data_IF_099302698887
#
_entry.id   IF_099302698887
#
_cell.length_a   1.000
_cell.length_b   1.000
_cell.length_c   1.000
_cell.angle_alpha   90.00
_cell.angle_beta   90.00
_cell.angle_gamma   90.00
#
_symmetry.space_group_name_H-M   'P 1'
#
loop_
_entity.id
_entity.type
_entity.pdbx_description
1 polymer ?
#
# COMPACT_ATOMS: atom_id res chain seq x y z
N UNK A 1 11.45 10.22 -9.14
CA UNK A 1 11.07 9.90 -7.88
C UNK A 1 12.01 10.97 -6.59
N UNK A 2 11.85 11.77 -6.17
CA UNK A 2 12.14 12.53 -5.03
C UNK A 2 12.29 11.75 -4.27
N UNK A 3 13.34 11.22 -2.94
CA UNK A 3 12.79 10.79 -1.62
C UNK A 3 12.89 12.04 -0.71
N UNK A 4 11.98 12.35 0.21
CA UNK A 4 11.65 13.33 1.19
C UNK A 4 12.74 12.80 2.13
N UNK A 5 13.50 13.51 3.00
CA UNK A 5 14.57 13.23 4.07
C UNK A 5 13.87 12.55 5.37
N UNK A 6 12.57 12.24 5.50
CA UNK A 6 11.82 11.42 6.21
C UNK A 6 11.60 10.13 5.21
N UNK A 7 12.37 9.87 4.01
CA UNK A 7 11.93 8.66 3.78
C UNK A 7 10.68 8.32 2.67
N UNK A 8 10.09 9.25 2.95
CA UNK A 8 8.68 8.91 2.29
C UNK A 8 8.89 9.75 0.61
N UNK A 9 7.97 9.35 -0.33
CA UNK A 9 7.79 9.34 -2.04
C UNK A 9 6.66 9.99 -2.10
N UNK A 10 7.13 11.51 -2.63
CA UNK A 10 5.69 12.37 -3.07
C UNK A 10 5.64 12.19 -4.48
N UNK A 11 4.36 11.94 -4.64
CA UNK A 11 3.93 11.93 -6.12
C UNK A 11 2.56 12.43 -6.37
N UNK A 12 2.97 13.02 -7.83
CA UNK A 12 1.75 13.70 -8.39
C UNK A 12 1.08 12.46 -9.21
N UNK A 13 -0.34 13.02 -9.24
CA UNK A 13 -1.36 12.01 -9.95
C UNK A 13 -1.11 12.77 -11.33
N UNK A 14 -1.13 11.58 -12.45
CA UNK A 14 -1.64 12.02 -14.28
C UNK A 14 -2.96 11.74 -14.26
N UNK A 15 -3.63 12.94 -15.06
CA UNK A 15 -5.35 12.52 -14.95
C UNK A 15 -5.28 11.31 -16.13
N UNK A 16 -6.18 10.66 -16.10
CA UNK A 16 -6.51 9.36 -16.20
C UNK A 16 -5.93 7.96 -16.18
N UNK A 17 -5.05 8.56 -14.63
CA UNK A 17 -4.07 7.20 -14.48
C UNK A 17 -4.31 6.98 -12.96
N UNK A 18 -4.19 6.14 -11.82
CA UNK A 18 -3.91 5.76 -11.24
C UNK A 18 -2.70 5.70 -10.77
N UNK A 19 -2.09 5.85 -9.72
CA UNK A 19 -0.69 5.63 -9.25
C UNK A 19 -0.67 4.21 -8.36
N UNK A 20 -0.06 2.62 -8.99
CA UNK A 20 -0.31 1.62 -8.39
C UNK A 20 1.39 1.38 -8.44
N UNK A 21 1.55 1.21 -7.21
CA UNK A 21 3.45 0.86 -6.43
C UNK A 21 3.54 -0.35 -5.88
N UNK A 22 4.95 -0.84 -5.22
CA UNK A 22 5.24 -1.80 -4.90
C UNK A 22 6.55 -1.19 -3.91
N UNK A 23 6.98 -2.20 -2.83
CA UNK A 23 8.09 -1.73 -1.94
C UNK A 23 9.35 -1.71 -2.82
N UNK A 24 10.19 -0.89 -2.40
CA UNK A 24 11.47 -0.71 -3.27
C UNK A 24 12.39 -2.14 -2.69
N UNK A 25 12.11 -2.50 -1.99
CA UNK A 25 12.16 -4.00 -1.29
C UNK A 25 11.95 -5.04 -2.54
N UNK A 26 10.94 -4.91 -3.15
CA UNK A 26 10.29 -6.29 -4.14
C UNK A 26 10.09 -7.27 -3.42
N UNK A 27 9.88 -8.08 -4.56
CA UNK A 27 9.13 -9.49 -4.21
C UNK A 27 10.08 -10.44 -2.84
N UNK A 28 9.75 -11.51 -1.86
CA UNK A 28 10.45 -11.92 -1.12
C UNK A 28 9.77 -13.09 -1.17
N UNK A 29 10.91 -14.27 -0.74
CA UNK A 29 10.57 -15.66 -1.04
C UNK A 29 9.89 -15.95 0.42
N UNK A 30 8.40 -16.95 0.45
CA UNK A 30 8.21 -17.28 1.66
C UNK A 30 8.09 -19.13 1.59
N UNK A 31 7.39 -19.63 2.64
CA UNK A 31 7.26 -21.08 2.85
C UNK A 31 5.65 -20.94 2.43
N UNK A 32 4.95 -21.37 1.59
CA UNK A 32 3.51 -21.10 1.14
C UNK A 32 2.83 -22.11 2.40
N UNK A 33 3.21 -23.03 2.82
CA UNK A 33 2.86 -23.52 4.11
C UNK A 33 2.39 -23.01 5.12
N UNK A 34 3.65 -22.33 5.66
CA UNK A 34 3.89 -21.27 6.95
C UNK A 34 3.47 -19.58 6.75
N UNK A 35 1.97 -19.91 6.65
CA UNK A 35 1.42 -18.08 6.43
C UNK A 35 0.13 -18.34 7.22
N UNK A 36 0.13 -17.91 8.06
CA UNK A 36 -0.78 -17.83 9.22
C UNK A 36 -1.96 -16.35 8.74
N UNK A 37 -1.50 -15.49 7.84
CA UNK A 37 -1.97 -14.73 7.58
C UNK A 37 -0.81 -13.38 6.80
N UNK A 38 -1.96 -12.46 6.09
CA UNK A 38 -0.72 -11.35 5.85
C UNK A 38 -1.81 -9.94 6.23
N UNK A 39 -0.31 -9.20 6.45
CA UNK A 39 -0.79 -7.68 7.02
C UNK A 39 0.13 -6.61 6.18
N UNK A 40 -0.97 -5.57 6.17
CA UNK A 40 0.45 -4.68 4.78
C UNK A 40 -0.42 -3.59 5.67
N UNK A 41 0.45 -2.69 5.45
CA UNK A 41 0.25 -0.94 5.88
C UNK A 41 1.25 -0.06 4.89
N UNK A 42 0.46 1.04 5.06
CA UNK A 42 0.46 1.77 4.52
C UNK A 42 0.72 3.27 5.07
N UNK A 43 1.46 4.11 5.09
CA UNK A 43 1.04 5.56 5.55
C UNK A 43 1.35 6.28 4.60
N UNK A 44 -0.19 7.40 4.57
CA UNK A 44 0.40 8.27 3.68
C UNK A 44 -0.32 9.33 3.94
N UNK A 45 -0.29 10.85 3.19
CA UNK A 45 -0.98 11.95 3.27
C UNK A 45 -0.99 12.98 1.98
N UNK A 46 -2.35 14.19 1.94
CA UNK A 46 -1.94 14.74 0.94
C UNK A 46 -1.18 16.03 0.91
N UNK A 47 -0.12 16.63 0.01
CA UNK A 47 0.81 17.50 0.31
C UNK A 47 0.05 18.48 -0.86
N UNK A 48 0.77 19.53 -0.61
CA UNK A 48 0.82 20.37 -1.71
C UNK A 48 1.93 19.86 -3.01
N UNK A 49 1.54 20.68 -4.14
CA UNK A 49 2.40 20.67 -5.39
C UNK A 49 4.17 21.02 -4.78
N UNK A 50 4.38 21.75 -3.98
CA UNK A 50 5.56 22.05 -3.40
C UNK A 50 5.44 21.84 -1.68
N UNK A 51 6.58 21.61 -0.78
CA UNK A 51 6.72 21.72 0.32
C UNK A 51 6.35 22.72 1.61
N UNK A 52 6.18 23.76 0.47
CA UNK A 52 5.67 25.37 0.89
C UNK A 52 4.42 25.43 0.89
N UNK A 53 3.26 24.85 -0.04
CA UNK A 53 1.93 25.25 -0.74
C UNK A 53 1.06 23.78 0.10
N UNK A 54 0.12 24.72 1.08
CA UNK A 54 -1.11 23.79 1.48
C UNK A 54 -1.58 22.80 0.46
N UNK A 55 -1.98 21.99 0.84
CA UNK A 55 -3.04 20.66 0.06
C UNK A 55 -3.90 21.44 -0.58
N UNK A 56 -4.48 21.29 -1.90
CA UNK A 56 -5.67 21.37 -2.36
C UNK A 56 -7.16 20.84 -1.57
N UNK A 57 -7.71 21.77 -0.90
CA UNK A 57 -9.06 21.49 -0.09
C UNK A 57 -9.67 20.58 -0.82
N UNK A 58 -9.67 20.83 -2.32
CA UNK A 58 -10.85 19.91 -2.94
C UNK A 58 -10.41 18.69 -3.74
N UNK A 59 -9.11 18.32 -3.30
CA UNK A 59 -8.72 17.35 -3.77
C UNK A 59 -9.52 16.34 -3.64
N UNK A 60 -9.86 15.10 -4.13
CA UNK A 60 -10.13 13.90 -3.98
C UNK A 60 -9.86 12.76 -4.40
N UNK A 61 -8.71 12.53 -3.61
CA UNK A 61 -7.49 11.18 -4.00
C UNK A 61 -8.01 9.89 -2.83
N UNK A 62 -8.00 8.86 -3.39
CA UNK A 62 -8.38 7.91 -2.62
C UNK A 62 -6.80 6.89 -2.36
N UNK A 63 -6.66 6.36 -1.66
CA UNK A 63 -5.76 5.27 -1.15
C UNK A 63 -6.63 4.02 -0.47
N UNK A 64 -5.57 2.77 -1.10
CA UNK A 64 -5.75 1.34 -0.84
C UNK A 64 -4.95 0.62 -0.68
N UNK A 65 -4.90 -0.05 0.20
CA UNK A 65 -3.61 -1.17 0.68
C UNK A 65 -3.78 -2.61 -0.29
N UNK A 66 -2.72 -3.28 -0.23
CA UNK A 66 -2.80 -4.64 -1.21
C UNK A 66 -1.89 -5.18 -1.18
N UNK A 67 -1.87 -7.02 -1.78
CA UNK A 67 -1.02 -7.85 -2.06
C UNK A 67 -1.59 -8.79 -2.37
N UNK A 68 -0.42 -9.42 -3.05
CA UNK A 68 -0.31 -10.53 -4.02
C UNK A 68 0.19 -11.41 -3.90
N UNK A 69 0.15 -12.61 -4.15
CA UNK A 69 1.07 -13.96 -4.28
C UNK A 69 1.32 -13.67 -5.53
N UNK A 70 2.63 -13.99 -6.11
CA UNK A 70 2.89 -13.99 -7.40
C UNK A 70 3.90 -15.84 -7.16
N UNK A 71 4.05 -16.05 -8.90
CA UNK A 71 4.36 -17.67 -8.65
C UNK A 71 5.86 -17.95 -8.31
N UNK A 72 6.69 -16.58 -8.66
CA UNK A 72 8.04 -16.17 -8.65
C UNK A 72 8.75 -15.16 -7.92
N UNK A 73 10.05 -15.38 -7.78
CA UNK A 73 10.53 -14.15 -7.32
C UNK A 73 10.68 -12.87 -8.82
N UNK A 74 10.66 -13.60 -10.15
CA UNK A 74 11.51 -13.27 -11.03
C UNK A 74 9.50 -13.06 -12.15
N UNK A 75 8.91 -13.71 -11.97
CA UNK A 75 7.49 -13.77 -12.62
C UNK A 75 7.02 -12.07 -12.80
N UNK A 76 6.74 -12.18 -14.56
CA UNK A 76 6.24 -11.16 -14.68
C UNK A 76 4.97 -11.04 -14.58
N UNK A 77 4.36 -10.20 -15.03
CA UNK A 77 2.52 -9.93 -14.97
C UNK A 77 2.50 -10.38 -16.34
N UNK A 78 1.50 -11.31 -16.25
CA UNK A 78 0.85 -11.96 -17.59
C UNK A 78 -0.65 -12.36 -17.24
N UNK A 79 -1.27 -11.27 -17.49
CA UNK A 79 -3.08 -11.59 -17.61
C UNK A 79 -3.43 -12.44 -16.39
N UNK A 80 -2.96 -12.09 -15.39
CA UNK A 80 -3.46 -12.78 -14.00
C UNK A 80 -3.05 -14.31 -13.88
N UNK A 81 -2.04 -14.74 -14.61
CA UNK A 81 -2.05 -16.50 -14.63
C UNK A 81 -0.64 -16.19 -13.62
N UNK A 82 0.03 -15.46 -13.62
CA UNK A 82 1.15 -15.35 -12.34
C UNK A 82 1.14 -15.29 -11.45
N UNK A 83 0.06 -14.06 -10.67
CA UNK A 83 -0.01 -13.92 -9.66
C UNK A 83 -1.49 -13.97 -9.20
N UNK A 84 -1.56 -14.40 -8.00
CA UNK A 84 -3.15 -14.40 -7.14
C UNK A 84 -3.13 -13.05 -6.26
N UNK A 85 -4.62 -12.36 -5.77
CA UNK A 85 -5.02 -11.20 -5.00
C UNK A 85 -4.84 -11.96 -3.37
N UNK A 86 -4.44 -11.66 -2.54
CA UNK A 86 -4.25 -11.90 -1.01
C UNK A 86 -5.27 -11.21 -0.66
N UNK A 87 -5.32 -9.64 -1.48
CA UNK A 87 -6.57 -9.00 -0.92
C UNK A 87 -5.99 -7.49 -1.01
N UNK A 88 -7.60 -6.80 -1.47
CA UNK A 88 -7.73 -4.98 -1.42
C UNK A 88 -8.17 -4.84 -0.57
N UNK A 89 -7.53 -3.72 -0.12
CA UNK A 89 -8.15 -2.99 1.39
C UNK A 89 -9.27 -2.20 1.51
N UNK A 90 -9.69 -1.77 2.30
CA UNK A 90 -11.03 -0.37 2.15
C UNK A 90 -10.32 1.25 0.94
N UNK A 91 -11.18 1.49 0.27
CA UNK A 91 -10.87 2.52 -0.50
C UNK A 91 -10.93 3.89 0.94
N UNK A 92 -9.88 4.37 1.04
CA UNK A 92 -10.41 5.84 2.00
C UNK A 92 -9.48 7.65 1.33
N UNK A 93 -10.14 8.33 1.33
CA UNK A 93 -9.97 9.39 1.20
C UNK A 93 -8.80 9.85 1.60
N UNK A 94 -7.75 10.32 0.79
CA UNK A 94 -6.53 11.20 1.99
C UNK A 94 -7.00 12.05 2.53
N UNK A 95 -6.25 12.89 3.72
CA UNK A 95 -6.05 14.10 4.27
C UNK A 95 -4.70 14.77 3.89
N UNK A 96 -4.94 16.04 4.96
CA UNK A 96 -3.43 16.27 5.45
C UNK A 96 -2.64 16.15 6.16
N UNK A 97 -3.58 15.31 7.34
CA UNK A 97 -3.08 14.63 8.12
C UNK A 97 -2.42 13.25 7.99
N UNK A 98 -1.47 12.43 8.43
CA UNK A 98 -0.48 11.21 8.11
C UNK A 98 -1.86 10.05 8.78
N UNK A 99 -2.13 9.00 8.02
CA UNK A 99 -2.85 8.52 8.20
C UNK A 99 -2.52 7.06 7.68
N UNK A 100 -2.87 5.53 8.38
CA UNK A 100 -2.09 4.63 8.27
C UNK A 100 -3.71 3.59 7.71
N UNK A 101 -3.28 3.04 6.74
CA UNK A 101 -3.89 2.57 5.53
C UNK A 101 -3.69 0.50 5.82
N UNK A 102 -4.56 -0.33 5.58
CA UNK A 102 -4.18 -1.11 5.78
C UNK A 102 -4.76 -2.28 5.08
N UNK A 103 -4.21 -3.58 5.13
CA UNK A 103 -5.02 -4.45 3.85
C UNK A 103 -4.74 -5.89 5.51
N UNK A 104 -5.07 -6.80 5.56
CA UNK A 104 -5.67 -7.95 6.43
C UNK A 104 -6.46 -9.41 6.06
N UNK A 105 -5.67 -10.43 5.60
CA UNK A 105 -6.15 -11.85 5.64
C UNK A 105 -6.75 -12.82 6.71
N UNK A 106 -6.73 -11.47 8.05
CA UNK A 106 -7.03 -12.49 9.38
C UNK A 106 -8.13 -12.06 10.32
N UNK A 107 -8.73 -12.71 10.35
CA UNK A 107 -10.04 -12.32 11.54
C UNK A 107 -9.94 -11.65 12.26
N UNK A 108 -10.73 -10.82 12.85
CA UNK A 108 -10.24 -9.73 14.41
C UNK A 108 -10.29 -10.10 15.28
N UNK A 109 -10.60 -11.87 15.49
CA UNK A 109 -10.29 -12.26 16.89
C UNK A 109 -8.41 -12.65 16.38
N UNK A 110 -7.78 -12.93 15.65
CA UNK A 110 -6.24 -13.47 15.20
C UNK A 110 -5.88 -12.43 15.08
N UNK A 111 -6.19 -10.91 15.13
CA UNK A 111 -5.73 -9.30 14.90
C UNK A 111 -5.12 -9.38 16.72
N UNK A 112 -6.62 -9.68 17.12
CA UNK A 112 -6.50 -9.19 18.52
C UNK A 112 -5.59 -9.87 19.42
N UNK A 113 -5.17 -11.18 19.38
CA UNK A 113 -4.91 -12.40 19.88
C UNK A 113 -2.63 -12.20 19.18
N UNK A 114 -2.47 -11.69 17.76
CA UNK A 114 -1.46 -11.13 17.08
C UNK A 114 -1.31 -9.70 16.63
N UNK A 115 -1.44 -8.80 17.71
CA UNK A 115 -1.91 -7.85 17.05
C UNK A 115 -0.40 -7.19 15.87
N UNK A 116 -0.29 -6.67 14.65
CA UNK A 116 1.05 -6.05 13.97
C UNK A 116 1.66 -5.26 14.71
N UNK A 117 2.90 -5.43 14.32
CA UNK A 117 3.93 -4.92 14.95
C UNK A 117 4.17 -3.43 15.06
N UNK A 118 2.97 -2.32 14.11
CA UNK A 118 2.81 -1.26 14.05
C UNK A 118 1.39 -0.56 14.27
N UNK A 119 1.44 0.37 14.75
CA UNK A 119 0.02 0.80 14.73
C UNK A 119 -1.04 0.83 13.38
#
# INVERSE_FOLDING_TARGET
MRVEPGGGLPVAMKAGYNFHFWSAGGRVSIDPTDIAGVWVAIEARLIGESPVMAPDPEARLMLSAGADYWESLTAEWDQWTTNGDIGIGRFRFLSSEWQAFHMHSLTEAQLEANPPPFP
#
